data_IF_071543846326
#
_entry.id   IF_071543846326
#
_cell.length_a   1.000
_cell.length_b   1.000
_cell.length_c   1.000
_cell.angle_alpha   90.00
_cell.angle_beta   90.00
_cell.angle_gamma   90.00
#
_symmetry.space_group_name_H-M   'P 1'
#
loop_
_entity.id
_entity.type
_entity.pdbx_description
1 polymer ?
#
# COMPACT_ATOMS: atom_id res chain seq x y z
N UNK A 1 -1.35 -17.30 6.93
CA UNK A 1 -2.27 -16.49 6.43
C UNK A 1 -3.56 -16.18 7.08
N UNK A 2 -4.64 -17.40 6.21
CA UNK A 2 -5.88 -17.45 6.30
C UNK A 2 -6.30 -17.88 7.82
N UNK A 3 -5.40 -18.54 8.86
CA UNK A 3 -5.71 -18.94 10.22
C UNK A 3 -5.73 -17.71 10.87
N UNK A 4 -5.06 -16.42 10.55
CA UNK A 4 -4.68 -15.38 11.13
C UNK A 4 -5.65 -14.26 11.10
N UNK A 5 -6.35 -14.15 9.81
CA UNK A 5 -7.32 -13.20 9.24
C UNK A 5 -8.74 -13.37 10.11
N UNK A 6 -9.36 -12.14 10.56
CA UNK A 6 -10.64 -12.31 11.07
C UNK A 6 -10.97 -12.33 10.21
N UNK A 7 -12.58 -13.64 9.98
CA UNK A 7 -13.13 -13.57 8.82
C UNK A 7 -14.37 -12.84 8.14
N UNK A 8 -14.39 -11.38 9.13
CA UNK A 8 -14.90 -9.91 8.47
C UNK A 8 -14.04 -9.44 7.42
N UNK A 9 -13.08 -9.52 7.70
CA UNK A 9 -11.71 -8.86 7.12
C UNK A 9 -11.69 -9.83 5.43
N UNK A 10 -11.62 -11.01 5.66
CA UNK A 10 -11.16 -12.34 4.71
C UNK A 10 -12.94 -12.20 3.91
N UNK A 11 -14.23 -12.07 4.64
CA UNK A 11 -15.04 -12.06 3.48
C UNK A 11 -15.15 -10.61 2.85
N UNK A 12 -14.52 -9.32 3.19
CA UNK A 12 -14.70 -8.35 2.77
C UNK A 12 -13.69 -7.95 1.47
N UNK A 13 -12.78 -8.81 2.04
CA UNK A 13 -11.09 -8.51 0.73
C UNK A 13 -11.74 -9.47 -0.61
N UNK A 14 -12.48 -10.61 -0.41
CA UNK A 14 -13.19 -11.07 -1.29
C UNK A 14 -14.14 -10.56 -2.14
N UNK A 15 -15.16 -10.05 -1.52
CA UNK A 15 -16.64 -9.48 -1.55
C UNK A 15 -15.65 -8.31 -2.96
N UNK A 16 -14.48 -7.45 -2.35
CA UNK A 16 -13.67 -6.96 -2.82
C UNK A 16 -13.00 -7.49 -4.48
N UNK A 17 -12.55 -8.49 -4.42
CA UNK A 17 -12.04 -9.18 -5.47
C UNK A 17 -12.85 -9.44 -6.42
N UNK A 18 -14.26 -10.07 -6.27
CA UNK A 18 -14.72 -10.44 -7.11
C UNK A 18 -15.94 -9.59 -7.86
N UNK A 19 -16.02 -8.66 -7.20
CA UNK A 19 -16.96 -7.04 -7.63
C UNK A 19 -15.50 -6.28 -8.58
N UNK A 20 -14.31 -6.29 -8.17
CA UNK A 20 -13.18 -6.29 -9.31
C UNK A 20 -13.45 -6.76 -10.43
N UNK A 21 -12.90 -7.84 -10.21
CA UNK A 21 -13.32 -9.04 -11.54
C UNK A 21 -14.30 -9.21 -12.46
N UNK A 22 -15.69 -9.11 -11.40
CA UNK A 22 -16.85 -9.02 -12.26
C UNK A 22 -17.04 -7.47 -13.26
N UNK A 23 -16.03 -6.56 -13.08
CA UNK A 23 -16.12 -5.15 -13.26
C UNK A 23 -15.99 -5.00 -14.79
N UNK A 24 -15.55 -6.30 -16.16
CA UNK A 24 -15.37 -6.20 -17.33
C UNK A 24 -16.45 -5.16 -18.22
N UNK A 25 -17.79 -4.57 -18.00
CA UNK A 25 -18.36 -4.25 -18.95
C UNK A 25 -19.58 -2.98 -18.21
N UNK A 26 -18.99 -2.85 -17.21
CA UNK A 26 -19.80 -1.03 -16.42
C UNK A 26 -19.18 -0.25 -17.15
N UNK A 27 -20.94 0.58 -17.54
CA UNK A 27 -20.93 1.39 -18.57
C UNK A 27 -20.68 2.91 -17.79
N UNK A 28 -20.64 2.88 -16.27
CA UNK A 28 -20.72 3.89 -15.66
C UNK A 28 -19.83 3.57 -14.59
N UNK A 29 -18.16 4.32 -14.98
CA UNK A 29 -16.69 4.15 -13.64
C UNK A 29 -17.09 4.94 -12.81
N UNK A 30 -17.51 5.86 -12.26
CA UNK A 30 -16.90 6.86 -11.39
C UNK A 30 -18.15 6.10 -10.07
N UNK A 31 -19.28 5.87 -9.57
CA UNK A 31 -19.78 4.98 -8.81
C UNK A 31 -19.32 3.44 -8.30
N UNK A 32 -18.78 2.86 -9.59
CA UNK A 32 -17.64 1.73 -8.70
C UNK A 32 -16.18 2.25 -8.50
N UNK A 33 -15.51 2.90 -9.08
CA UNK A 33 -14.29 3.53 -8.49
C UNK A 33 -14.52 3.97 -6.77
N UNK A 34 -15.72 4.85 -6.84
CA UNK A 34 -15.88 5.03 -5.38
C UNK A 34 -16.41 4.09 -4.39
N UNK A 35 -17.10 2.83 -5.29
CA UNK A 35 -17.64 1.63 -4.19
C UNK A 35 -15.88 0.89 -3.33
N UNK A 36 -15.33 0.90 -4.62
CA UNK A 36 -13.91 0.02 -4.65
C UNK A 36 -13.20 0.99 -3.86
N UNK A 37 -13.06 1.99 -3.73
CA UNK A 37 -12.48 2.94 -2.59
C UNK A 37 -12.81 3.10 -1.38
N UNK A 38 -14.15 3.11 -1.21
CA UNK A 38 -14.74 2.51 0.06
C UNK A 38 -14.38 1.13 0.42
N UNK A 39 -14.59 0.11 -0.12
CA UNK A 39 -14.33 -1.30 0.17
C UNK A 39 -12.68 -1.14 0.85
N UNK A 40 -11.90 -0.77 0.28
CA UNK A 40 -10.55 -0.57 0.63
C UNK A 40 -10.54 -0.03 1.71
N UNK A 41 -10.73 1.01 2.14
CA UNK A 41 -11.16 1.67 3.77
C UNK A 41 -11.86 1.37 4.68
N UNK A 42 -12.48 0.28 4.01
CA UNK A 42 -13.33 -0.39 5.14
C UNK A 42 -12.20 -1.86 5.56
N UNK A 43 -11.70 -2.16 4.46
CA UNK A 43 -10.38 -3.05 4.93
C UNK A 43 -9.39 -2.64 5.54
N UNK A 44 -9.06 -1.54 5.33
CA UNK A 44 -8.18 -0.94 6.12
C UNK A 44 -8.86 -0.81 7.41
N UNK A 45 -10.17 -0.63 7.97
CA UNK A 45 -10.70 -0.25 9.00
C UNK A 45 -10.68 -1.68 10.10
N UNK A 46 -11.28 -2.72 9.44
CA UNK A 46 -11.41 -4.22 9.81
C UNK A 46 -9.60 -4.66 9.95
N UNK A 47 -8.42 -4.69 8.99
CA UNK A 47 -7.54 -4.83 9.64
C UNK A 47 -7.25 -4.28 10.97
N UNK A 48 -7.36 -3.10 11.58
CA UNK A 48 -6.81 -2.29 12.52
C UNK A 48 -7.77 -2.63 13.70
N UNK A 49 -9.05 -2.60 13.76
CA UNK A 49 -9.65 -3.05 14.55
C UNK A 49 -9.75 -4.22 15.07
N UNK A 50 -9.90 -5.46 14.05
CA UNK A 50 -10.14 -6.74 14.33
C UNK A 50 -9.17 -7.95 14.19
N UNK A 51 -8.09 -7.33 13.98
CA UNK A 51 -6.13 -8.25 13.64
C UNK A 51 -5.78 -7.88 15.63
N UNK A 52 -5.19 -9.06 15.93
CA UNK A 52 -4.03 -9.10 17.24
C UNK A 52 -2.89 -8.09 16.78
N UNK A 53 -2.70 -7.38 17.32
CA UNK A 53 -1.51 -6.45 16.72
C UNK A 53 -0.11 -6.81 17.30
N UNK A 54 0.20 -8.51 16.77
CA UNK A 54 1.20 -9.12 16.47
C UNK A 54 2.05 -9.06 14.95
N UNK A 55 2.79 -9.99 14.74
CA UNK A 55 3.64 -10.40 13.28
C UNK A 55 3.14 -10.42 12.34
N UNK A 56 1.47 -10.81 12.44
CA UNK A 56 1.03 -11.26 11.09
C UNK A 56 0.38 -9.45 10.55
N UNK A 57 -0.29 -8.92 11.72
CA UNK A 57 -0.44 -7.39 11.25
C UNK A 57 0.45 -7.13 10.87
N UNK A 58 1.83 -6.57 11.52
CA UNK A 58 2.99 -6.46 11.44
C UNK A 58 3.46 -6.65 9.63
N UNK A 59 2.85 -7.91 9.30
CA UNK A 59 3.38 -8.20 7.78
C UNK A 59 2.34 -7.62 6.35
N UNK A 60 1.26 -7.58 6.97
CA UNK A 60 0.57 -6.73 6.15
C UNK A 60 0.84 -5.05 5.79
N UNK A 61 1.09 -4.41 7.09
CA UNK A 61 1.34 -3.52 7.46
C UNK A 61 2.73 -3.11 6.63
N UNK A 62 3.78 -4.10 6.48
CA UNK A 62 5.09 -3.72 5.94
C UNK A 62 4.28 -3.86 4.51
N UNK A 63 3.79 -4.85 4.14
CA UNK A 63 3.56 -4.56 2.49
C UNK A 63 2.59 -3.64 1.79
N UNK A 64 1.92 -3.22 2.66
CA UNK A 64 0.90 -2.02 2.28
C UNK A 64 1.65 -0.93 2.25
N UNK A 65 2.68 -0.61 3.12
CA UNK A 65 3.22 0.81 3.30
C UNK A 65 4.45 1.11 2.34
N UNK A 66 5.24 -0.45 1.87
CA UNK A 66 5.93 -0.70 0.82
C UNK A 66 5.38 -0.50 -0.89
N UNK A 67 4.37 -1.19 -0.92
CA UNK A 67 3.54 -0.62 -1.95
C UNK A 67 3.39 0.59 -2.56
N UNK A 68 2.46 1.16 -0.67
CA UNK A 68 2.32 2.96 -1.10
C UNK A 68 3.38 3.52 -1.89
N UNK A 69 4.45 3.62 -0.85
CA UNK A 69 5.68 3.82 -0.77
C UNK A 69 6.29 4.40 -2.39
N UNK A 70 6.22 3.03 -3.48
CA UNK A 70 6.39 2.60 -4.68
C UNK A 70 5.50 3.08 -5.55
N UNK A 71 4.08 2.78 -5.31
CA UNK A 71 3.10 3.68 -6.55
C UNK A 71 3.14 5.37 -6.21
N UNK A 72 2.71 5.85 -4.80
CA UNK A 72 3.25 7.18 -4.91
C UNK A 72 4.20 7.70 -5.75
N UNK A 73 5.48 7.24 -5.36
CA UNK A 73 6.83 8.07 -5.65
C UNK A 73 6.68 7.80 -7.21
N UNK A 74 6.06 6.67 -7.95
CA UNK A 74 6.25 6.33 -9.65
C UNK A 74 5.49 7.22 -10.27
N UNK A 75 4.03 7.72 -9.39
CA UNK A 75 2.75 8.73 -9.55
C UNK A 75 3.44 9.53 -9.71
N UNK A 76 3.97 10.50 -8.89
CA UNK A 76 4.54 11.88 -8.85
C UNK A 76 5.59 12.48 -10.03
N UNK A 77 6.77 11.08 -9.78
CA UNK A 77 7.96 11.05 -10.39
C UNK A 77 7.58 11.08 -12.06
N UNK A 78 6.74 10.23 -12.98
CA UNK A 78 6.01 9.68 -13.83
C UNK A 78 5.91 11.42 -14.39
N UNK A 79 4.40 11.68 -13.66
CA UNK A 79 3.87 13.15 -13.57
C UNK A 79 4.91 14.00 -13.53
N UNK A 80 5.98 14.17 -13.15
CA UNK A 80 6.93 15.57 -12.65
C UNK A 80 7.59 15.71 -14.07
N UNK A 81 8.13 14.44 -14.64
CA UNK A 81 8.62 14.01 -16.02
C UNK A 81 7.93 14.58 -17.27
N UNK A 82 6.42 14.49 -17.05
CA UNK A 82 5.62 14.82 -18.28
C UNK A 82 5.17 16.52 -18.43
N UNK A 83 5.43 16.95 -16.98
CA UNK A 83 4.70 18.25 -17.09
C UNK A 83 5.83 19.63 -17.16
N UNK A 84 4.89 20.39 -18.18
CA UNK A 84 6.40 21.53 -18.37
C UNK A 84 6.28 22.79 -17.66
N UNK A 85 5.45 22.76 -16.65
CA UNK A 85 5.51 23.72 -15.44
C UNK A 85 4.39 25.03 -16.32
N UNK A 86 3.46 24.61 -16.81
CA UNK A 86 2.07 25.15 -17.55
C UNK A 86 0.97 25.63 -16.65
N UNK A 87 0.32 26.50 -17.19
CA UNK A 87 -1.04 27.31 -15.82
C UNK A 87 -1.54 26.03 -16.01
N UNK A 88 -1.93 24.97 -16.92
CA UNK A 88 -3.01 23.89 -17.22
C UNK A 88 -2.55 22.94 -15.99
N UNK A 89 -1.21 22.83 -15.92
CA UNK A 89 -0.31 21.99 -14.68
C UNK A 89 -1.11 21.39 -13.59
N UNK A 90 -1.75 22.55 -12.83
CA UNK A 90 -2.20 23.01 -11.50
C UNK A 90 -3.74 21.86 -12.14
N UNK A 91 -4.57 21.23 -13.24
CA UNK A 91 -5.50 20.14 -13.01
C UNK A 91 -5.04 19.16 -12.82
N UNK A 92 -3.94 18.60 -13.75
CA UNK A 92 -2.81 17.62 -13.79
C UNK A 92 -2.52 17.31 -12.65
N UNK A 93 -1.74 18.01 -11.68
CA UNK A 93 -1.63 17.66 -10.16
C UNK A 93 -2.59 17.58 -9.08
N UNK A 94 -3.75 18.29 -9.39
CA UNK A 94 -4.76 18.59 -8.66
C UNK A 94 -5.46 16.93 -8.99
N UNK A 95 -5.42 16.22 -10.18
CA UNK A 95 -5.81 14.62 -10.34
C UNK A 95 -5.22 13.66 -9.63
N UNK A 96 -3.50 14.60 -9.63
CA UNK A 96 -2.83 13.32 -8.74
C UNK A 96 -3.08 13.03 -7.43
N UNK A 97 -2.87 14.30 -6.72
CA UNK A 97 -3.27 14.57 -5.20
C UNK A 97 -4.57 13.88 -4.74
N UNK A 98 -5.70 13.56 -6.19
CA UNK A 98 -6.83 12.77 -6.10
C UNK A 98 -6.84 11.93 -6.19
N UNK A 99 -6.03 10.76 -6.84
CA UNK A 99 -5.66 9.78 -7.13
C UNK A 99 -4.68 9.23 -5.60
N UNK A 100 -4.18 10.37 -5.59
CA UNK A 100 -3.54 9.50 -3.90
C UNK A 100 -4.21 9.68 -2.62
N UNK A 101 -5.44 10.12 -2.71
CA UNK A 101 -6.48 10.37 -1.57
C UNK A 101 -6.00 11.64 -0.92
N UNK A 102 -5.53 12.32 -1.10
CA UNK A 102 -4.40 13.32 -0.65
C UNK A 102 -4.69 15.00 -0.87
N UNK A 103 -5.67 15.65 -1.97
CA UNK A 103 -5.87 16.30 -1.91
C UNK A 103 -6.73 17.33 -1.47
N UNK A 104 -7.53 17.29 -0.18
CA UNK A 104 -8.32 17.92 1.23
C UNK A 104 -6.89 18.10 2.41
N UNK A 105 -6.06 17.09 2.61
CA UNK A 105 -4.91 17.37 3.13
C UNK A 105 -3.86 18.33 2.59
N UNK A 106 -3.99 18.38 1.44
CA UNK A 106 -3.07 19.35 0.77
C UNK A 106 -3.72 20.67 0.62
N UNK A 107 -4.87 20.71 0.89
CA UNK A 107 -5.61 22.31 0.83
C UNK A 107 -5.59 22.68 2.16
N UNK A 108 -5.97 21.74 3.18
CA UNK A 108 -5.58 22.33 4.68
C UNK A 108 -4.35 22.67 5.06
N UNK A 109 -3.31 22.18 4.30
CA UNK A 109 -1.49 22.37 4.48
C UNK A 109 -0.89 23.42 4.25
N UNK A 110 -1.64 23.29 2.96
CA UNK A 110 -0.38 24.29 1.82
C UNK A 110 -0.96 25.76 1.61
N UNK A 111 -2.47 25.48 1.39
CA UNK A 111 -3.72 26.76 1.16
C UNK A 111 -3.14 27.28 -0.94
N UNK A 112 -4.16 28.10 -0.99
CA UNK A 112 -3.56 28.65 -2.55
C UNK A 112 -3.48 27.76 -3.80
N UNK A 113 -2.74 27.65 -5.02
CA UNK A 113 -2.87 27.08 -5.84
C UNK A 113 -2.38 25.66 -5.65
N UNK A 114 -2.50 24.43 -6.83
CA UNK A 114 -1.66 23.37 -6.69
C UNK A 114 -0.68 23.66 -7.80
N UNK A 115 0.77 23.48 -6.98
CA UNK A 115 2.14 23.60 -7.89
C UNK A 115 2.94 22.32 -7.52
N UNK A 116 3.60 22.28 -8.97
CA UNK A 116 4.29 21.31 -8.49
C UNK A 116 5.33 20.44 -7.33
N UNK A 117 6.21 21.49 -6.58
CA UNK A 117 6.77 22.00 -5.69
C UNK A 117 6.40 21.20 -4.82
N UNK A 118 4.85 21.75 -4.26
CA UNK A 118 4.40 21.53 -2.85
C UNK A 118 3.55 20.02 -2.71
N UNK A 119 3.26 19.88 -3.96
CA UNK A 119 2.99 18.48 -4.39
C UNK A 119 3.99 16.93 -4.51
N UNK A 120 5.19 17.44 -4.98
CA UNK A 120 6.26 16.90 -4.42
C UNK A 120 6.58 16.63 -2.90
N UNK A 121 6.61 18.05 -2.30
CA UNK A 121 6.83 17.83 -1.10
C UNK A 121 5.63 17.32 -0.24
N UNK A 122 4.32 17.41 -0.66
CA UNK A 122 3.16 16.77 0.34
C UNK A 122 3.50 15.06 0.00
N UNK A 123 3.39 14.52 -1.17
CA UNK A 123 3.39 13.13 -1.32
C UNK A 123 4.34 12.61 -1.55
N UNK A 124 5.89 13.20 -1.31
CA UNK A 124 7.22 12.50 -1.36
C UNK A 124 7.89 12.71 0.14
N UNK A 125 7.50 13.70 0.84
CA UNK A 125 8.95 14.34 1.86
C UNK A 125 7.88 14.57 3.12
N UNK A 126 6.89 14.50 3.25
CA UNK A 126 5.91 15.22 4.23
C UNK A 126 5.79 13.81 5.06
N UNK A 127 6.28 14.05 6.47
CA UNK A 127 6.33 12.95 7.50
C UNK A 127 4.94 12.61 8.12
N UNK A 128 4.31 13.29 7.74
CA UNK A 128 3.03 13.23 9.23
C UNK A 128 1.84 12.74 8.31
N UNK A 129 1.79 12.85 6.66
CA UNK A 129 0.60 12.62 5.62
C UNK A 129 0.70 11.00 5.68
N UNK A 130 -0.63 10.20 5.94
CA UNK A 130 -0.25 8.43 5.84
C UNK A 130 -0.24 8.38 4.47
N UNK A 131 -0.68 8.93 3.28
CA UNK A 131 -0.70 8.99 2.01
C UNK A 131 1.42 9.25 1.46
N UNK A 132 2.08 9.66 2.48
CA UNK A 132 3.25 10.06 1.54
C UNK A 132 4.15 9.15 1.67
N UNK A 133 5.10 9.05 0.81
CA UNK A 133 5.91 8.22 0.61
C UNK A 133 6.98 7.93 1.87
N UNK A 134 7.60 9.02 2.15
CA UNK A 134 8.08 9.08 3.62
C UNK A 134 7.40 8.88 4.64
N UNK A 135 6.38 8.76 5.15
CA UNK A 135 5.06 8.22 6.02
C UNK A 135 5.50 6.61 5.73
N UNK A 136 5.04 6.40 4.67
CA UNK A 136 4.62 4.96 4.40
C UNK A 136 5.82 4.40 4.39
N UNK A 137 7.32 4.58 4.06
CA UNK A 137 8.96 3.82 4.20
C UNK A 137 9.05 3.94 5.84
N UNK A 138 8.53 5.26 5.93
CA UNK A 138 9.03 5.33 7.97
C UNK A 138 7.61 4.16 8.77
N UNK A 139 6.53 3.94 8.57
CA UNK A 139 5.49 2.89 8.75
C UNK A 139 6.01 1.24 8.59
N UNK A 140 6.77 1.34 7.07
CA UNK A 140 7.55 0.08 6.93
C UNK A 140 8.76 -0.66 7.64
N UNK A 141 9.48 0.62 7.92
CA UNK A 141 10.44 0.33 9.09
C UNK A 141 9.95 0.14 10.20
N UNK A 142 9.06 0.64 10.93
CA UNK A 142 8.73 0.09 12.24
C UNK A 142 7.71 -1.09 12.42
N UNK A 143 7.25 -1.62 11.19
CA UNK A 143 6.51 -2.62 11.60
C UNK A 143 7.77 -3.83 10.98
N UNK A 144 8.83 -3.87 10.14
CA UNK A 144 9.84 -4.98 10.31
C UNK A 144 10.73 -4.83 11.45
N UNK A 145 10.91 -3.71 12.11
CA UNK A 145 11.48 -3.29 13.89
C UNK A 145 10.99 -4.45 14.32
N UNK A 146 9.32 -4.48 14.28
CA UNK A 146 8.49 -5.25 15.30
C UNK A 146 8.72 -6.72 14.77
N UNK A 147 8.41 -7.06 13.40
CA UNK A 147 8.66 -8.82 13.31
C UNK A 147 10.02 -9.22 13.44
N UNK A 148 11.21 -8.26 13.76
CA UNK A 148 12.56 -9.09 13.45
C UNK A 148 12.51 -9.13 15.49
N UNK A 149 11.87 -8.20 16.15
CA UNK A 149 12.25 -7.90 17.43
C UNK A 149 13.98 -7.05 17.96
N UNK A 150 14.22 -7.65 19.09
CA UNK A 150 15.49 -6.29 19.54
C UNK A 150 16.87 -7.48 19.08
N UNK A 151 17.13 -8.66 18.04
CA UNK A 151 18.11 -9.50 17.68
C UNK A 151 18.43 -9.01 16.98
N UNK A 152 18.12 -8.24 15.08
CA UNK A 152 18.38 -8.79 13.58
C UNK A 152 18.43 -7.47 13.24
N UNK A 153 19.75 -7.40 12.58
CA UNK A 153 20.16 -6.37 11.47
C UNK A 153 19.65 -6.79 10.63
N UNK A 154 18.74 -7.38 10.06
CA UNK A 154 18.59 -8.25 8.57
C UNK A 154 18.53 -7.36 7.66
N UNK A 155 18.89 -7.97 6.40
CA UNK A 155 19.04 -7.18 5.31
C UNK A 155 17.29 -6.28 4.85
N UNK A 156 16.51 -6.68 4.94
CA UNK A 156 14.84 -6.11 4.79
C UNK A 156 15.58 -4.86 5.84
N UNK A 157 15.59 -4.74 7.17
CA UNK A 157 15.83 -3.50 7.93
C UNK A 157 16.48 -2.58 7.22
N UNK A 158 18.13 -2.87 6.70
CA UNK A 158 18.43 -2.56 6.12
C UNK A 158 18.44 -1.71 5.10
N UNK A 159 17.69 -2.54 4.20
CA UNK A 159 17.55 -1.76 2.72
C UNK A 159 16.00 -0.61 2.96
N UNK A 160 15.31 -1.15 4.10
CA UNK A 160 13.97 0.00 4.15
C UNK A 160 14.87 0.84 5.63
N UNK A 161 16.19 1.12 5.88
CA UNK A 161 16.78 2.18 6.92
C UNK A 161 17.08 3.24 5.29
N UNK A 162 18.04 2.67 4.55
CA UNK A 162 18.48 3.12 3.07
C UNK A 162 17.31 4.09 2.43
N UNK A 163 15.98 3.33 2.56
CA UNK A 163 14.71 3.76 1.40
C UNK A 163 14.37 4.95 2.32
N UNK A 164 14.16 4.68 3.34
CA UNK A 164 13.52 5.81 4.82
C UNK A 164 14.77 7.07 4.22
N UNK A 165 15.81 6.70 4.50
CA UNK A 165 17.07 7.78 4.46
C UNK A 165 16.97 8.37 2.75
N UNK A 166 16.86 7.78 1.73
CA UNK A 166 16.45 8.60 0.58
C UNK A 166 15.00 9.75 0.85
N UNK A 167 14.17 8.95 1.18
CA UNK A 167 13.29 10.28 1.41
C UNK A 167 13.63 11.47 2.27
N UNK A 168 14.04 10.81 3.35
CA UNK A 168 14.29 12.12 4.58
C UNK A 168 15.18 13.42 4.24
N UNK A 169 16.23 12.69 3.31
CA UNK A 169 17.26 13.08 2.87
C UNK A 169 17.54 14.04 1.74
N UNK A 170 16.21 13.84 1.11
CA UNK A 170 15.79 14.43 -0.30
C UNK A 170 15.13 16.02 -0.32
N UNK A 171 15.53 16.40 -1.23
CA UNK A 171 14.60 17.64 -1.21
C UNK A 171 14.07 17.87 -2.80
N UNK A 172 12.84 18.74 -2.38
CA UNK A 172 11.75 19.05 -3.57
C UNK A 172 12.40 19.59 -4.77
N UNK A 173 13.73 20.32 -4.99
CA UNK A 173 14.15 20.89 -6.02
C UNK A 173 15.08 19.76 -6.95
N UNK A 174 15.64 18.97 -5.95
CA UNK A 174 16.26 17.73 -6.69
C UNK A 174 15.96 16.84 -7.42
N UNK A 175 14.63 16.73 -6.52
CA UNK A 175 13.47 15.52 -7.31
C UNK A 175 12.78 16.44 -8.64
N UNK A 176 12.56 17.58 -9.00
CA UNK A 176 12.25 18.03 -9.87
C UNK A 176 12.96 18.34 -11.14
N UNK A 177 13.96 18.37 -10.81
CA UNK A 177 15.33 18.44 -11.35
C UNK A 177 15.89 17.39 -12.02
N UNK A 178 15.66 16.21 -11.55
CA UNK A 178 15.59 14.71 -11.94
C UNK A 178 14.78 13.66 -11.43
N UNK A 179 13.64 13.94 -11.56
CA UNK A 179 12.72 12.90 -11.07
C UNK A 179 12.57 11.53 -11.49
N UNK A 180 12.90 11.11 -12.86
CA UNK A 180 13.13 9.50 -13.54
C UNK A 180 14.50 9.11 -12.99
N UNK A 181 15.14 9.75 -12.21
CA UNK A 181 16.38 9.44 -11.44
C UNK A 181 16.09 8.84 -10.27
N UNK A 182 15.53 9.94 -9.42
CA UNK A 182 14.85 9.50 -8.16
C UNK A 182 13.76 8.34 -8.01
N UNK A 183 13.13 8.10 -8.91
CA UNK A 183 12.45 6.86 -9.24
C UNK A 183 13.11 5.78 -9.60
N UNK A 184 13.94 5.47 -10.04
CA UNK A 184 14.94 4.65 -10.47
C UNK A 184 16.19 3.85 -9.33
N UNK A 185 16.30 4.82 -8.49
CA UNK A 185 17.00 4.80 -7.13
C UNK A 185 16.14 4.27 -5.93
N UNK A 186 14.89 4.89 -6.08
CA UNK A 186 13.67 3.82 -5.21
C UNK A 186 13.23 2.64 -5.46
N UNK A 187 13.02 2.57 -6.73
CA UNK A 187 12.83 1.31 -7.37
C UNK A 187 13.98 0.03 -7.08
N UNK A 188 15.16 0.71 -7.67
CA UNK A 188 16.41 -0.09 -7.23
C UNK A 188 16.42 -0.31 -5.93
N UNK A 189 16.09 -0.05 -4.77
CA UNK A 189 15.76 -0.35 -3.61
C UNK A 189 14.83 -1.01 -3.35
N UNK A 190 13.69 -0.98 -4.04
CA UNK A 190 12.72 -1.78 -3.66
C UNK A 190 12.27 -3.38 -3.89
N UNK A 191 13.44 -3.11 -5.54
CA UNK A 191 13.50 -4.77 -5.47
C UNK A 191 14.78 -5.27 -4.88
N UNK A 192 15.42 -4.86 -4.24
CA UNK A 192 16.62 -5.38 -3.62
C UNK A 192 16.33 -5.49 -1.92
N UNK A 193 15.18 -4.84 -1.57
CA UNK A 193 14.16 -4.99 -0.37
C UNK A 193 13.19 -6.56 -0.87
N UNK A 194 12.75 -6.61 -1.90
CA UNK A 194 11.47 -7.75 -2.33
C UNK A 194 12.02 -8.93 -1.90
N UNK A 195 13.78 -9.17 -3.25
CA UNK A 195 14.34 -10.39 -3.02
C UNK A 195 14.70 -10.88 -1.18
N UNK A 196 15.14 -10.08 -0.31
CA UNK A 196 15.50 -10.08 0.92
C UNK A 196 14.40 -10.33 1.54
N UNK A 197 13.35 -10.14 1.41
CA UNK A 197 11.96 -10.60 2.12
C UNK A 197 11.91 -11.37 2.10
N UNK A 198 11.72 -12.06 0.46
CA UNK A 198 11.47 -13.55 0.26
C UNK A 198 12.69 -14.57 0.88
N UNK A 199 13.85 -14.27 1.01
CA UNK A 199 14.85 -14.91 1.10
C UNK A 199 14.81 -14.51 2.86
N UNK A 200 14.39 -13.68 3.54
CA UNK A 200 14.19 -13.71 4.95
C UNK A 200 13.44 -14.61 5.32
N UNK A 201 11.71 -14.13 5.43
CA UNK A 201 10.54 -14.35 5.69
C UNK A 201 9.67 -15.70 4.86
N UNK A 202 10.05 -15.33 3.38
CA UNK A 202 9.24 -16.65 2.61
C UNK A 202 9.73 -17.88 2.42
N UNK A 203 10.82 -18.20 2.78
CA UNK A 203 11.92 -19.45 2.13
C UNK A 203 10.71 -20.95 1.65
N UNK A 204 10.51 -21.73 0.93
CA UNK A 204 9.72 -22.53 0.53
C UNK A 204 10.06 -23.62 1.78
N UNK A 205 11.24 -24.08 1.86
CA UNK A 205 11.34 -24.96 2.81
C UNK A 205 11.05 -25.09 4.01
N UNK A 206 10.30 -24.30 5.23
CA UNK A 206 9.43 -23.80 5.60
C UNK A 206 8.23 -23.97 5.80
N UNK A 207 7.54 -24.27 4.64
CA UNK A 207 6.09 -24.19 4.34
C UNK A 207 5.90 -25.60 4.59
N UNK A 208 5.48 -26.73 5.36
CA UNK A 208 4.76 -27.93 4.87
C UNK A 208 3.83 -28.30 3.84
N UNK A 209 4.41 -29.09 2.87
CA UNK A 209 4.06 -29.05 1.09
C UNK A 209 2.61 -30.08 1.17
N UNK A 210 1.66 -30.20 2.62
CA UNK A 210 0.87 -30.94 2.41
C UNK A 210 -0.03 -29.53 3.47
N UNK A 211 -0.19 -28.75 2.44
CA UNK A 211 -2.14 -28.08 2.41
C UNK A 211 -3.09 -29.72 1.82
N UNK A 212 -3.05 -30.64 2.36
CA UNK A 212 -4.25 -31.74 1.40
C UNK A 212 -5.76 -30.96 1.67
N UNK A 213 -5.80 -30.14 0.25
CA UNK A 213 -7.56 -29.42 0.15
C UNK A 213 -8.48 -30.58 0.83
N UNK A 214 -8.99 -30.88 1.34
CA UNK A 214 -9.94 -31.46 1.68
C UNK A 214 -11.29 -31.40 0.20
N UNK A 215 -10.62 -32.37 -1.08
CA UNK A 215 -11.64 -32.74 -1.73
C UNK A 215 -12.82 -33.53 -0.99
N UNK A 216 -13.75 -32.91 -1.15
CA UNK A 216 -15.17 -33.17 -1.16
C UNK A 216 -15.65 -33.64 0.65
N UNK A 217 -16.37 -32.56 0.56
CA UNK A 217 -17.85 -33.02 1.24
C UNK A 217 -18.95 -31.51 1.05
N UNK A 218 -18.84 -31.64 -0.36
CA UNK A 218 -20.61 -30.82 -0.51
C UNK A 218 -21.78 -31.83 0.28
N UNK A 219 -22.61 -31.68 0.81
CA UNK A 219 -23.89 -32.41 0.99
C UNK A 219 -24.60 -31.28 1.63
N UNK A 220 -25.95 -30.86 1.16
CA UNK A 220 -26.90 -30.28 2.13
C UNK A 220 -27.47 -31.11 3.58
N UNK A 221 -27.55 -30.48 4.47
CA UNK A 221 -27.91 -31.31 5.50
C UNK A 221 -29.50 -30.79 5.15
N UNK A 222 -30.33 -32.11 5.03
CA UNK A 222 -31.83 -31.99 5.14
C UNK A 222 -32.33 -32.59 6.17
N UNK A 223 -32.61 -31.48 7.61
CA UNK A 223 -33.77 -32.00 8.02
C UNK A 223 -34.95 -32.67 7.78
N UNK A 224 -34.91 -34.05 8.40
CA UNK A 224 -36.04 -34.25 8.84
C UNK A 224 -36.32 -34.23 10.33
N UNK A 225 -37.51 -33.83 10.88
CA UNK A 225 -38.01 -33.99 11.60
C UNK A 225 -38.81 -35.16 11.37
N UNK A 226 -38.73 -36.25 12.26
CA UNK A 226 -39.49 -37.06 13.16
C UNK A 226 -39.98 -37.14 14.36
N UNK A 227 -41.18 -36.37 15.01
CA UNK A 227 -41.76 -37.16 15.64
C UNK A 227 -40.99 -37.80 17.19
N UNK A 228 -41.13 -37.41 18.47
CA UNK A 228 -41.61 -38.32 19.34
C UNK A 228 -43.33 -37.34 20.38
#
# INVERSE_FOLDING_TARGET
MRPSLPTELYEQVNALHWRVQEAVAQPDLYPFLMDVQMSIRLVDGLLEDTMFHDEARDFVRLGKFIERAANVTRVVTQKSAELADSPEDALEWTAVLKCCFAFESYQARYGGGVTADRVIECLLLEDSLPRSARFATSTALEAVARIEGKARRSKPLRLLVQLNGLYRDANTQSILQSPLEFDAECRGLLRQLELALRETYFHPSKVPAAVTGEEGRGMPQQQQQVMA
#
